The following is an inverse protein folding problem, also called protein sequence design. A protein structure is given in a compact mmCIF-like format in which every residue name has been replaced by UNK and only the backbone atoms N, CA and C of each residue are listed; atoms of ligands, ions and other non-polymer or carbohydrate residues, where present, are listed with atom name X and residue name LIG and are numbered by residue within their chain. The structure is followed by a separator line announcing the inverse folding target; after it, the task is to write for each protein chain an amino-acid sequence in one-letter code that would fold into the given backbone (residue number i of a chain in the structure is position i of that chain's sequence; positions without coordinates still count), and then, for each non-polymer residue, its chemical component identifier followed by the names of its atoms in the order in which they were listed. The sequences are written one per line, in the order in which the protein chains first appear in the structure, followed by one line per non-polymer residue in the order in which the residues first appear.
data_IF_385840637878
#
_entry.id   IF_385840637878
#
_cell.length_a   1.000
_cell.length_b   1.000
_cell.length_c   1.000
_cell.angle_alpha   90.00
_cell.angle_beta   90.00
_cell.angle_gamma   90.00
#
_symmetry.space_group_name_H-M   'P 1'
#
loop_
_entity.id
_entity.type
_entity.pdbx_description
1 polymer ?
#
# COMPACT_ATOMS: atom_id res chain seq x y z
N UNK A 1 49.58 11.26 -17.87
CA UNK A 1 48.53 10.29 -17.41
C UNK A 1 46.86 10.70 -17.15
N UNK A 2 46.25 9.78 -18.62
CA UNK A 2 45.38 10.46 -18.93
C UNK A 2 44.02 9.39 -18.27
N UNK A 3 43.42 9.97 -17.31
CA UNK A 3 42.12 9.05 -16.62
C UNK A 3 41.33 8.69 -18.02
N UNK A 4 41.03 7.78 -18.33
CA UNK A 4 39.89 7.70 -18.96
C UNK A 4 38.96 7.10 -18.50
N UNK A 5 38.22 7.09 -17.47
CA UNK A 5 36.90 6.84 -17.17
C UNK A 5 35.77 6.08 -17.67
N UNK A 6 36.00 5.10 -18.50
CA UNK A 6 35.31 4.29 -18.64
C UNK A 6 33.65 4.21 -17.76
N UNK A 7 32.83 4.91 -19.10
CA UNK A 7 31.73 4.67 -18.83
C UNK A 7 30.90 3.50 -19.06
N UNK A 8 30.37 2.78 -18.00
CA UNK A 8 29.92 1.31 -18.09
C UNK A 8 28.47 1.76 -19.07
N UNK A 9 28.21 1.27 -20.29
CA UNK A 9 27.10 1.87 -21.38
C UNK A 9 26.41 -0.13 -21.40
N UNK A 10 25.46 0.12 -19.94
CA UNK A 10 24.62 -1.03 -19.80
C UNK A 10 22.86 -0.40 -20.49
N UNK A 11 23.12 -0.40 -21.42
CA UNK A 11 21.45 -0.64 -22.24
C UNK A 11 21.84 -2.46 -23.21
N UNK A 12 21.53 -3.01 -22.05
CA UNK A 12 20.86 -4.57 -22.42
C UNK A 12 19.43 -4.37 -23.72
N UNK A 13 19.90 -4.44 -24.59
CA UNK A 13 18.80 -4.12 -25.80
C UNK A 13 17.53 -4.88 -24.89
N UNK A 14 16.44 -4.08 -24.92
CA UNK A 14 15.21 -4.98 -24.72
C UNK A 14 14.85 -5.35 -25.98
N UNK A 15 14.14 -7.14 -26.51
CA UNK A 15 13.81 -7.50 -27.24
C UNK A 15 12.92 -6.81 -27.88
N UNK A 16 12.60 -6.22 -28.99
CA UNK A 16 11.62 -5.48 -29.60
C UNK A 16 10.38 -6.16 -28.66
N UNK A 17 9.02 -5.55 -27.97
CA UNK A 17 8.05 -5.84 -27.49
C UNK A 17 7.26 -5.89 -28.53
N UNK A 18 6.48 -6.92 -29.15
CA UNK A 18 5.94 -6.85 -30.34
C UNK A 18 4.58 -6.84 -29.77
N UNK A 19 3.87 -5.24 -29.80
CA UNK A 19 2.67 -4.73 -28.86
C UNK A 19 1.72 -5.83 -29.35
N UNK A 20 1.39 -6.57 -28.65
CA UNK A 20 0.30 -7.14 -28.84
C UNK A 20 -1.35 -6.14 -28.81
N UNK A 21 -1.74 -6.14 -30.32
CA UNK A 21 -3.01 -5.08 -30.69
C UNK A 21 -3.79 -5.19 -29.71
N UNK A 22 -4.28 -4.74 -28.84
CA UNK A 22 -5.21 -5.42 -27.74
C UNK A 22 -6.51 -4.56 -28.31
N UNK A 23 -7.23 -5.72 -29.29
CA UNK A 23 -8.62 -4.33 -29.68
C UNK A 23 -9.68 -4.23 -28.55
N UNK A 24 -10.14 -3.07 -27.70
CA UNK A 24 -10.89 -2.87 -27.05
C UNK A 24 -12.20 -2.69 -27.44
N UNK A 25 -12.50 -3.31 -29.03
CA UNK A 25 -13.66 -3.06 -29.23
C UNK A 25 -14.47 -4.64 -29.75
N UNK A 26 -13.77 -5.15 -28.87
CA UNK A 26 -14.46 -6.95 -28.49
C UNK A 26 -14.76 -6.66 -27.61
N UNK A 27 -15.81 -7.02 -27.23
CA UNK A 27 -16.96 -7.70 -25.72
C UNK A 27 -15.93 -9.45 -25.41
N UNK A 28 -14.62 -8.61 -24.40
CA UNK A 28 -13.81 -10.16 -24.61
C UNK A 28 -14.74 -11.15 -23.41
N UNK A 29 -15.35 -11.81 -23.08
CA UNK A 29 -16.15 -12.65 -22.51
C UNK A 29 -16.17 -12.56 -20.62
N UNK A 30 -15.02 -11.56 -20.60
CA UNK A 30 -14.70 -11.56 -19.27
C UNK A 30 -15.80 -10.70 -18.68
N UNK A 31 -16.24 -9.77 -19.56
CA UNK A 31 -17.11 -8.41 -18.97
C UNK A 31 -18.74 -8.86 -19.29
N UNK A 32 -18.93 -10.10 -20.19
CA UNK A 32 -20.34 -10.58 -19.94
C UNK A 32 -20.38 -11.60 -18.75
N UNK A 33 -19.48 -12.36 -18.13
CA UNK A 33 -19.75 -12.65 -17.24
C UNK A 33 -20.19 -12.20 -15.90
N UNK A 34 -19.82 -10.95 -15.97
CA UNK A 34 -20.20 -10.00 -14.53
C UNK A 34 -21.59 -9.63 -14.81
N UNK A 35 -22.22 -9.79 -15.93
CA UNK A 35 -23.44 -9.23 -16.16
C UNK A 35 -24.61 -10.64 -16.08
N UNK A 36 -23.84 -11.70 -15.88
CA UNK A 36 -24.81 -13.05 -15.86
C UNK A 36 -24.99 -13.98 -14.94
N UNK A 37 -24.51 -12.99 -13.70
CA UNK A 37 -24.64 -13.44 -12.28
C UNK A 37 -25.76 -12.88 -11.65
N UNK A 38 -27.05 -13.59 -11.63
CA UNK A 38 -28.19 -13.30 -10.90
C UNK A 38 -27.40 -13.59 -9.45
N UNK A 39 -27.73 -12.02 -8.97
CA UNK A 39 -27.24 -11.79 -7.20
C UNK A 39 -28.38 -12.57 -6.41
N UNK A 40 -28.73 -13.70 -6.20
CA UNK A 40 -29.76 -14.25 -5.26
C UNK A 40 -29.79 -13.71 -3.93
N UNK A 41 -30.60 -12.28 -3.71
CA UNK A 41 -30.43 -11.09 -2.96
C UNK A 41 -30.79 -11.60 -1.42
N UNK A 42 -31.60 -13.03 -1.26
CA UNK A 42 -31.66 -13.50 0.05
C UNK A 42 -30.44 -13.64 1.00
N UNK A 43 -29.30 -13.71 0.32
CA UNK A 43 -28.02 -14.22 1.06
C UNK A 43 -27.59 -12.93 1.65
N UNK A 44 -28.19 -11.48 1.17
CA UNK A 44 -27.62 -10.43 1.43
C UNK A 44 -28.29 -10.43 3.09
N UNK A 45 -29.87 -10.95 3.43
CA UNK A 45 -30.73 -10.50 4.47
C UNK A 45 -29.89 -11.09 5.51
N UNK A 46 -29.27 -11.76 5.92
CA UNK A 46 -28.94 -12.50 7.30
C UNK A 46 -27.41 -11.80 7.33
N UNK A 47 -26.18 -11.02 6.64
CA UNK A 47 -25.14 -10.54 6.88
C UNK A 47 -25.35 -9.22 7.45
N UNK A 48 -26.88 -8.27 7.26
CA UNK A 48 -27.08 -7.51 7.94
C UNK A 48 -27.30 -7.24 9.48
N UNK A 49 -27.04 -7.86 10.06
CA UNK A 49 -26.92 -8.13 11.03
C UNK A 49 -25.45 -7.59 11.86
N UNK A 50 -24.66 -7.61 11.58
CA UNK A 50 -23.40 -6.01 11.43
C UNK A 50 -24.01 -4.49 11.91
N UNK A 51 -24.66 -4.57 12.67
CA UNK A 51 -24.92 -3.49 13.84
C UNK A 51 -24.25 -2.28 13.47
N UNK A 52 -25.49 -1.01 13.01
CA UNK A 52 -25.15 0.24 13.19
C UNK A 52 -24.19 1.53 12.99
N UNK A 53 -23.47 1.79 11.60
CA UNK A 53 -23.25 2.90 12.10
C UNK A 53 -24.09 3.80 10.74
N UNK A 54 -25.40 3.96 10.62
CA UNK A 54 -25.99 5.03 9.83
C UNK A 54 -25.64 7.00 10.52
N UNK A 55 -24.15 6.64 9.48
CA UNK A 55 -23.73 7.99 9.51
C UNK A 55 -23.34 8.51 9.08
N UNK A 56 -23.52 9.41 7.99
CA UNK A 56 -22.55 9.90 6.99
C UNK A 56 -21.42 9.80 5.73
N UNK A 57 -22.43 9.43 4.95
CA UNK A 57 -21.53 9.88 3.62
C UNK A 57 -22.85 10.22 2.53
N UNK A 58 -23.25 11.19 2.92
CA UNK A 58 -24.27 11.72 1.75
C UNK A 58 -23.54 11.73 0.10
N UNK A 59 -24.28 11.23 -0.76
CA UNK A 59 -23.34 11.59 -2.53
C UNK A 59 -22.37 12.55 -2.71
N UNK A 60 -21.15 11.53 -3.44
CA UNK A 60 -20.89 12.43 -4.03
C UNK A 60 -19.56 11.62 -4.12
N UNK A 61 -19.53 10.93 -5.72
CA UNK A 61 -18.09 10.74 -6.39
C UNK A 61 -17.75 9.52 -6.06
N UNK A 62 -18.31 7.62 -6.23
CA UNK A 62 -17.87 6.74 -5.60
C UNK A 62 -16.90 5.82 -7.32
N UNK A 63 -15.86 6.53 -7.72
CA UNK A 63 -15.07 5.82 -8.80
C UNK A 63 -13.38 6.48 -8.36
N UNK A 64 -13.14 5.40 -6.83
CA UNK A 64 -11.31 5.64 -6.30
C UNK A 64 -11.90 4.34 -5.71
N UNK A 65 -11.35 3.21 -5.93
CA UNK A 65 -10.89 1.69 -5.23
C UNK A 65 -10.22 1.85 -4.23
N UNK A 66 -9.41 3.02 -3.98
CA UNK A 66 -8.61 3.55 -3.02
C UNK A 66 -8.71 4.41 -2.00
N UNK A 67 -10.04 3.83 -1.14
CA UNK A 67 -10.33 4.66 0.13
C UNK A 67 -9.48 4.47 1.17
N UNK A 68 -8.65 5.17 1.48
CA UNK A 68 -7.13 5.34 2.08
C UNK A 68 -8.47 5.31 3.44
N UNK A 69 -8.60 4.13 3.98
CA UNK A 69 -9.16 4.58 5.68
C UNK A 69 -7.99 4.68 6.34
N UNK A 70 -7.98 6.49 6.78
CA UNK A 70 -6.85 6.49 8.04
C UNK A 70 -7.45 6.56 9.26
N UNK A 71 -6.84 5.33 9.62
CA UNK A 71 -6.65 5.32 11.05
C UNK A 71 -6.26 6.24 12.06
N UNK A 72 -7.03 7.40 12.55
CA UNK A 72 -7.11 8.24 13.56
C UNK A 72 -6.28 7.33 14.72
N UNK A 73 -5.16 7.00 14.71
CA UNK A 73 -4.64 6.27 16.04
C UNK A 73 -3.12 6.21 15.74
N UNK A 74 -2.43 6.17 17.09
CA UNK A 74 -0.56 5.84 17.15
C UNK A 74 -1.10 4.73 16.84
N UNK A 75 0.09 4.16 16.31
CA UNK A 75 0.51 2.74 15.57
C UNK A 75 1.44 2.48 15.74
N UNK A 76 1.18 1.53 16.82
CA UNK A 76 2.21 0.38 17.47
C UNK A 76 3.48 -0.55 16.30
N UNK A 77 4.66 -0.04 16.25
CA UNK A 77 5.56 -0.44 15.14
C UNK A 77 6.27 -1.78 15.66
N UNK A 78 5.79 -2.35 17.00
CA UNK A 78 6.06 -3.31 17.26
C UNK A 78 4.99 -4.68 16.85
N UNK A 79 4.11 -4.69 16.59
CA UNK A 79 2.54 -5.34 16.42
C UNK A 79 2.18 -4.73 14.91
N UNK A 80 2.28 -3.56 14.93
CA UNK A 80 1.59 -3.32 13.29
C UNK A 80 2.05 -4.27 12.36
N UNK A 81 1.05 -4.28 11.24
CA UNK A 81 0.63 -5.00 9.70
C UNK A 81 0.85 -3.96 9.11
N UNK A 82 2.16 -4.54 7.36
CA UNK A 82 2.25 -3.48 6.36
C UNK A 82 0.71 -2.62 6.30
N UNK A 83 0.16 -2.99 6.10
CA UNK A 83 -1.14 -2.18 5.90
C UNK A 83 -1.63 -1.00 7.14
N UNK A 84 -1.12 -1.29 8.31
CA UNK A 84 -1.38 -0.57 9.24
C UNK A 84 0.02 0.95 9.23
N UNK A 85 1.30 0.07 9.28
CA UNK A 85 2.33 1.24 8.92
C UNK A 85 1.91 2.45 7.58
N UNK A 86 1.73 1.27 6.35
CA UNK A 86 1.20 2.09 5.28
C UNK A 86 0.50 3.66 5.59
N UNK A 87 -0.36 3.65 6.45
CA UNK A 87 -1.18 4.52 6.83
C UNK A 87 -0.85 5.72 7.46
N UNK A 88 1.03 5.51 7.72
CA UNK A 88 1.49 6.56 8.43
C UNK A 88 2.11 7.75 7.65
N UNK A 89 2.16 9.20 7.84
CA UNK A 89 2.19 10.22 6.82
C UNK A 89 3.96 9.66 6.38
N UNK A 90 4.14 9.54 4.89
CA UNK A 90 5.27 9.15 4.55
C UNK A 90 6.26 7.74 4.40
N UNK A 91 4.99 7.28 4.81
CA UNK A 91 5.88 5.03 5.15
C UNK A 91 4.60 4.44 3.53
N UNK A 92 5.52 4.33 2.70
CA UNK A 92 4.95 3.53 1.83
C UNK A 92 5.11 2.36 1.91
N UNK A 93 4.41 1.35 1.26
CA UNK A 93 4.70 -0.31 1.13
C UNK A 93 6.06 -0.85 1.55
N UNK A 94 6.52 -0.56 0.40
CA UNK A 94 8.13 -0.47 0.77
C UNK A 94 9.32 -0.48 1.93
N UNK A 95 8.65 0.54 2.61
CA UNK A 95 9.19 1.25 3.68
C UNK A 95 8.43 0.84 4.63
N UNK A 96 7.20 -0.06 4.95
CA UNK A 96 6.69 -0.51 5.72
C UNK A 96 6.93 -2.26 5.90
N UNK A 97 7.10 -2.80 4.70
CA UNK A 97 8.03 -3.90 4.64
C UNK A 97 9.54 -3.75 5.02
N UNK A 98 10.47 -2.85 5.26
CA UNK A 98 11.90 -2.61 5.47
C UNK A 98 11.28 -2.58 7.18
N UNK A 99 10.25 -1.90 7.85
CA UNK A 99 10.09 -1.90 9.23
C UNK A 99 10.01 -3.37 9.78
N UNK A 100 8.93 -3.99 9.20
CA UNK A 100 8.94 -5.29 9.83
C UNK A 100 10.30 -6.60 9.36
N UNK A 101 10.99 -6.40 8.54
CA UNK A 101 12.35 -6.44 8.32
C UNK A 101 13.30 -6.62 9.21
N UNK A 102 13.07 -5.08 10.29
CA UNK A 102 13.91 -4.46 10.82
C UNK A 102 14.05 -5.06 12.17
N UNK A 103 12.46 -4.96 12.31
CA UNK A 103 11.40 -6.09 13.46
C UNK A 103 12.51 -7.48 13.85
N UNK A 104 12.33 -8.16 12.26
CA UNK A 104 12.63 -9.18 12.31
C UNK A 104 13.67 -9.65 12.99
N UNK A 105 14.73 -8.67 12.83
CA UNK A 105 16.18 -9.01 12.72
C UNK A 105 17.23 -8.38 14.12
N UNK A 106 16.37 -7.16 14.71
CA UNK A 106 17.04 -6.67 15.48
C UNK A 106 15.81 -7.25 16.87
N UNK A 107 14.45 -7.68 16.49
CA UNK A 107 13.15 -8.12 17.49
C UNK A 107 12.71 -6.92 17.63
N UNK A 108 12.79 -6.41 19.28
CA UNK A 108 11.52 -5.06 19.65
C UNK A 108 12.39 -3.65 19.66
N UNK A 109 11.70 -3.16 18.57
CA UNK A 109 12.04 -1.66 18.38
C UNK A 109 11.72 -0.69 19.94
N UNK A 110 12.51 -0.07 20.37
CA UNK A 110 12.69 0.36 21.32
C UNK A 110 12.18 2.04 21.46
N UNK A 111 13.37 2.63 20.66
CA UNK A 111 13.63 3.94 20.07
C UNK A 111 12.67 4.57 19.30
N UNK A 112 13.09 5.68 19.28
CA UNK A 112 12.63 6.32 17.70
C UNK A 112 14.24 6.58 16.67
N UNK A 113 15.07 6.40 17.27
CA UNK A 113 16.30 6.33 16.94
C UNK A 113 17.15 5.57 15.60
N UNK A 114 15.96 4.19 16.77
CA UNK A 114 16.44 2.82 15.69
C UNK A 114 15.87 2.84 14.12
N UNK A 115 14.72 3.64 14.50
CA UNK A 115 14.10 3.72 12.65
C UNK A 115 14.95 4.33 11.61
N UNK A 116 16.01 5.36 12.17
CA UNK A 116 16.71 6.09 11.21
C UNK A 116 17.80 4.78 10.66
N UNK A 117 18.15 3.80 11.40
CA UNK A 117 18.85 2.47 10.41
C UNK A 117 17.73 1.93 9.57
N UNK A 118 16.62 1.93 9.17
CA UNK A 118 15.22 1.80 8.14
C UNK A 118 15.83 2.24 6.77
N UNK A 119 16.17 1.30 5.55
CA UNK A 119 16.41 2.42 4.54
C UNK A 119 15.22 3.34 4.05
N UNK A 120 15.00 4.30 4.06
CA UNK A 120 14.09 5.48 3.25
C UNK A 120 12.88 5.90 4.35
N UNK A 121 13.48 5.83 5.83
CA UNK A 121 13.19 6.46 7.39
C UNK A 121 14.50 7.29 7.09
N UNK A 122 14.23 8.83 7.12
CA UNK A 122 15.36 9.69 7.84
C UNK A 122 14.98 10.69 8.70
N UNK A 123 15.71 11.58 8.95
CA UNK A 123 15.04 12.49 10.29
C UNK A 123 13.51 13.66 9.98
N UNK A 124 13.40 14.14 8.59
CA UNK A 124 12.20 14.44 7.91
C UNK A 124 11.93 13.57 7.96
N UNK A 125 11.47 12.35 8.06
CA UNK A 125 10.53 11.36 8.22
C UNK A 125 9.86 11.29 9.64
N UNK A 126 10.77 10.95 10.04
CA UNK A 126 11.05 10.29 11.47
C UNK A 126 10.55 11.28 12.52
N UNK A 127 10.55 12.88 12.54
CA UNK A 127 9.88 13.86 12.99
C UNK A 127 8.39 14.07 12.84
N UNK A 128 7.57 14.13 11.23
CA UNK A 128 6.31 13.75 11.16
C UNK A 128 5.96 12.65 11.57
N UNK A 129 6.73 11.17 11.79
CA UNK A 129 5.78 10.21 11.99
C UNK A 129 5.63 10.02 13.63
N UNK A 130 6.84 10.55 14.64
CA UNK A 130 6.71 10.85 15.52
C UNK A 130 6.01 10.96 16.66
N UNK A 131 4.71 12.00 16.19
CA UNK A 131 3.35 12.09 16.75
C UNK A 131 1.95 10.75 16.59
N UNK A 132 2.56 9.54 15.78
CA UNK A 132 1.67 8.75 14.93
C UNK A 132 1.83 7.39 15.47
N UNK A 133 3.20 7.78 16.15
CA UNK A 133 3.92 6.18 16.71
C UNK A 133 3.71 5.91 18.17
N UNK A 134 4.27 4.86 18.27
CA UNK A 134 3.76 3.68 19.90
C UNK A 134 4.87 3.19 20.22
N UNK A 135 5.45 2.45 21.20
CA UNK A 135 6.44 1.60 21.44
C UNK A 135 5.34 0.72 22.59
N UNK A 136 5.22 -0.11 22.85
CA UNK A 136 4.42 -1.34 23.55
C UNK A 136 5.21 -2.41 24.30
#
# INVERSE_FOLDING_TARGET
MICLGGGVKYYKSLPAYEAKKFSYAKEDSLFAYFKNQEIDTALIESKTLFRNEKSFIAKGNEKNPYVKKTVTGKQNLNTASVTQLTTLPGIGFKTAEQIIAYRKRVGIIKSLDELLNIKGIGEKKLSKLQPFITFK
#
